data_IF_959766588471
#
_entry.id   IF_959766588471
#
_cell.length_a   1.000
_cell.length_b   1.000
_cell.length_c   1.000
_cell.angle_alpha   90.00
_cell.angle_beta   90.00
_cell.angle_gamma   90.00
#
_symmetry.space_group_name_H-M   'P 1'
#
loop_
_entity.id
_entity.type
_entity.pdbx_description
1 polymer ?
#
# COMPACT_ATOMS: atom_id res chain seq x y z
N UNK A 1 5.43 52.77 -4.76
CA UNK A 1 6.18 51.99 -4.92
C UNK A 1 6.57 51.92 -6.72
N UNK A 2 7.60 51.09 -7.40
CA UNK A 2 7.59 51.03 -8.85
C UNK A 2 7.62 49.43 -8.88
N UNK A 3 6.36 48.98 -10.20
CA UNK A 3 6.31 48.15 -10.51
C UNK A 3 7.35 47.27 -10.96
N UNK A 4 7.84 45.82 -10.14
CA UNK A 4 9.12 45.12 -11.05
C UNK A 4 9.31 44.47 -12.15
N UNK A 5 7.78 44.51 -12.50
CA UNK A 5 7.20 43.68 -14.06
C UNK A 5 7.46 44.93 -14.79
N UNK A 6 6.16 45.89 -15.09
CA UNK A 6 6.76 47.08 -16.09
C UNK A 6 7.35 48.59 -15.80
N UNK A 7 7.84 48.63 -14.55
CA UNK A 7 8.49 49.63 -14.14
C UNK A 7 7.69 50.96 -13.96
N UNK A 8 6.29 50.84 -14.11
CA UNK A 8 5.17 51.92 -13.37
C UNK A 8 5.17 51.96 -12.10
N UNK A 9 4.87 53.41 -11.93
CA UNK A 9 4.83 53.87 -10.06
C UNK A 9 2.74 53.40 -9.58
N UNK A 10 3.14 52.77 -8.89
CA UNK A 10 1.96 51.69 -7.99
C UNK A 10 1.94 52.04 -6.42
N UNK A 11 0.74 52.39 -5.74
CA UNK A 11 0.53 52.60 -3.92
C UNK A 11 1.00 51.43 -3.61
N UNK A 12 1.63 51.90 -2.64
CA UNK A 12 1.79 51.01 -1.54
C UNK A 12 0.86 50.14 -0.98
N UNK A 13 0.83 48.72 -1.05
CA UNK A 13 -0.24 47.90 -0.51
C UNK A 13 -1.40 47.34 -1.77
N UNK A 14 -0.93 47.68 -2.68
CA UNK A 14 -1.64 46.69 -3.84
C UNK A 14 -1.25 45.44 -4.19
N UNK A 15 -2.24 44.43 -4.19
CA UNK A 15 -1.76 43.23 -4.37
C UNK A 15 -1.58 42.59 -5.67
N UNK A 16 -1.79 43.17 -6.49
CA UNK A 16 -1.76 43.71 -8.05
C UNK A 16 -1.23 44.74 -8.68
N UNK A 17 -0.43 44.41 -9.69
CA UNK A 17 -0.43 46.26 -10.97
C UNK A 17 -1.77 46.12 -11.48
N UNK A 18 -2.37 47.71 -11.25
CA UNK A 18 -3.42 47.74 -11.98
C UNK A 18 -2.94 47.79 -13.63
N UNK A 19 -1.47 47.75 -13.92
CA UNK A 19 -1.72 48.23 -15.22
C UNK A 19 -0.68 47.15 -16.64
N UNK A 20 -0.60 46.10 -15.19
CA UNK A 20 0.56 44.44 -16.52
C UNK A 20 -0.38 43.27 -15.57
N UNK A 21 -0.67 43.70 -14.73
CA UNK A 21 -1.61 42.34 -14.22
C UNK A 21 -0.93 41.54 -12.86
N UNK A 22 0.47 42.22 -12.74
CA UNK A 22 1.45 41.08 -12.44
C UNK A 22 1.02 40.85 -10.81
N UNK A 23 1.03 40.08 -9.95
CA UNK A 23 1.25 40.07 -8.61
C UNK A 23 2.46 40.23 -7.81
N UNK A 24 1.97 41.78 -7.07
CA UNK A 24 3.04 41.80 -6.21
C UNK A 24 3.43 41.25 -4.59
N UNK A 25 2.07 40.78 -4.39
CA UNK A 25 2.58 39.47 -3.38
C UNK A 25 3.53 38.42 -3.71
N UNK A 26 4.42 38.59 -2.52
CA UNK A 26 5.41 37.60 -2.52
C UNK A 26 4.57 36.33 -2.25
N UNK A 27 4.80 35.51 -3.20
CA UNK A 27 4.16 33.81 -3.20
C UNK A 27 5.05 33.29 -2.46
N UNK A 28 4.65 32.95 -1.25
CA UNK A 28 4.85 32.21 -0.15
C UNK A 28 4.29 31.27 -0.79
N UNK A 29 5.37 30.53 -1.32
CA UNK A 29 5.05 28.84 -1.58
C UNK A 29 4.53 27.90 -0.95
N UNK A 30 3.06 27.45 -0.61
CA UNK A 30 2.55 26.80 0.56
C UNK A 30 3.09 25.26 0.19
N UNK A 31 4.34 24.76 0.56
CA UNK A 31 5.26 23.64 0.80
C UNK A 31 3.86 22.91 1.31
N UNK A 32 3.39 22.16 0.60
CA UNK A 32 2.31 21.03 0.94
C UNK A 32 2.72 20.14 1.71
N UNK A 33 3.14 20.03 3.21
CA UNK A 33 2.73 18.96 3.65
C UNK A 33 1.87 17.29 3.59
N UNK A 34 1.55 16.69 2.33
CA UNK A 34 -0.16 15.78 2.81
C UNK A 34 -0.12 14.90 4.41
N UNK A 35 -1.33 15.49 5.18
CA UNK A 35 -1.59 14.97 6.56
C UNK A 35 -1.78 13.42 6.69
N UNK A 36 -0.73 12.61 5.92
CA UNK A 36 -0.71 11.51 5.50
C UNK A 36 0.52 11.02 4.95
N UNK A 37 1.31 10.07 5.65
CA UNK A 37 2.31 9.81 4.92
C UNK A 37 2.65 9.26 3.75
N UNK A 38 3.88 9.09 3.08
CA UNK A 38 3.82 8.60 1.69
C UNK A 38 3.45 7.00 1.84
N UNK A 39 3.08 6.53 0.95
CA UNK A 39 2.83 4.96 0.89
C UNK A 39 3.70 4.22 0.40
N UNK A 40 4.27 3.61 1.47
CA UNK A 40 5.30 2.59 1.18
C UNK A 40 4.91 1.11 0.85
N UNK A 41 4.52 1.41 -0.38
CA UNK A 41 4.14 -0.20 -1.34
C UNK A 41 5.50 -1.34 -1.17
N UNK A 42 5.79 -0.84 -0.78
CA UNK A 42 7.35 -1.76 -0.34
C UNK A 42 7.25 -2.72 0.79
N UNK A 43 6.36 -2.51 2.13
CA UNK A 43 6.06 -3.37 3.02
C UNK A 43 4.79 -3.89 2.54
N UNK A 44 4.24 -3.94 2.07
CA UNK A 44 2.53 -4.47 1.70
C UNK A 44 3.45 -6.09 1.26
N UNK A 45 4.49 -5.68 -0.18
CA UNK A 45 5.34 -7.20 -0.63
C UNK A 45 5.57 -7.70 0.37
N UNK A 46 6.58 -7.41 0.99
CA UNK A 46 7.09 -8.21 2.45
C UNK A 46 6.27 -9.08 2.68
N UNK A 47 5.08 -8.44 3.43
CA UNK A 47 3.75 -9.36 4.02
C UNK A 47 3.03 -10.49 3.27
N UNK A 48 3.01 -10.16 2.08
CA UNK A 48 2.24 -10.99 1.17
C UNK A 48 3.35 -11.96 0.55
N UNK A 49 4.67 -12.25 0.18
CA UNK A 49 5.72 -12.86 0.16
C UNK A 49 6.05 -13.95 1.36
N UNK A 50 5.85 -13.40 2.55
CA UNK A 50 6.40 -14.10 3.90
C UNK A 50 5.38 -14.97 4.22
N UNK A 51 3.82 -14.55 3.97
CA UNK A 51 3.00 -15.45 3.96
C UNK A 51 2.82 -16.64 2.87
N UNK A 52 3.32 -16.55 1.80
CA UNK A 52 3.64 -17.07 0.77
C UNK A 52 4.36 -18.50 0.96
N UNK A 53 5.93 -18.12 1.60
CA UNK A 53 7.24 -18.59 1.91
C UNK A 53 6.42 -19.28 3.04
N UNK A 54 6.16 -19.00 4.08
CA UNK A 54 5.31 -20.23 5.12
C UNK A 54 4.58 -20.78 4.68
N UNK A 55 3.77 -20.90 3.96
CA UNK A 55 2.54 -21.62 3.78
C UNK A 55 2.87 -23.14 2.41
N UNK A 56 3.77 -22.61 1.41
CA UNK A 56 4.39 -23.19 0.86
C UNK A 56 5.25 -24.10 2.05
N UNK A 57 6.25 -23.63 2.70
CA UNK A 57 7.00 -24.15 3.19
C UNK A 57 6.11 -25.46 4.09
N UNK A 58 5.36 -24.56 5.21
CA UNK A 58 3.98 -25.82 5.67
C UNK A 58 3.91 -26.96 4.84
N UNK A 59 3.37 -26.62 4.06
CA UNK A 59 2.85 -27.54 2.84
C UNK A 59 3.69 -28.63 2.49
N UNK A 60 4.57 -28.02 2.03
CA UNK A 60 5.81 -29.16 1.99
C UNK A 60 6.50 -29.91 3.15
N UNK A 61 6.34 -29.47 4.46
CA UNK A 61 6.79 -30.24 5.56
C UNK A 61 5.40 -31.36 5.76
N UNK A 62 3.90 -30.57 5.42
CA UNK A 62 3.18 -31.54 5.89
C UNK A 62 2.95 -32.94 4.87
N UNK A 63 3.57 -32.64 3.60
CA UNK A 63 3.78 -33.21 2.59
C UNK A 63 5.07 -34.37 2.86
N UNK A 64 6.02 -34.01 3.58
CA UNK A 64 7.33 -34.68 3.91
C UNK A 64 6.68 -35.56 4.75
N UNK A 65 6.37 -34.94 6.10
CA UNK A 65 6.08 -35.92 7.05
C UNK A 65 4.95 -36.77 7.12
N UNK A 66 4.00 -36.42 6.24
CA UNK A 66 3.10 -37.47 5.56
C UNK A 66 3.33 -38.22 4.34
N UNK A 67 5.07 -38.37 4.01
CA UNK A 67 5.19 -38.82 2.84
C UNK A 67 5.98 -40.01 3.20
N UNK A 68 5.32 -40.83 4.42
CA UNK A 68 5.38 -42.38 4.75
C UNK A 68 4.46 -43.49 4.08
N UNK A 69 4.15 -43.59 2.98
CA UNK A 69 3.27 -44.36 2.58
C UNK A 69 3.29 -45.57 3.15
N UNK A 70 3.37 -46.40 3.75
CA UNK A 70 1.89 -47.90 3.45
C UNK A 70 0.72 -47.76 4.29
N UNK A 71 -0.40 -48.48 4.13
CA UNK A 71 -1.37 -49.32 4.49
C UNK A 71 -2.44 -48.41 5.25
N UNK A 72 -2.95 -47.47 5.32
CA UNK A 72 -4.02 -47.11 5.96
C UNK A 72 -4.94 -46.26 5.12
N UNK A 73 -6.43 -46.57 4.98
CA UNK A 73 -7.42 -45.72 3.86
C UNK A 73 -7.88 -44.38 4.48
N UNK A 74 -7.58 -44.97 5.84
CA UNK A 74 -8.23 -43.64 6.83
C UNK A 74 -6.91 -42.40 6.36
N UNK A 75 -5.48 -42.29 6.68
CA UNK A 75 -4.29 -41.19 6.54
C UNK A 75 -4.93 -40.42 5.29
N UNK A 76 -4.92 -41.07 4.26
CA UNK A 76 -4.97 -40.35 3.25
C UNK A 76 -6.21 -39.23 3.26
N UNK A 77 -7.24 -39.51 3.46
CA UNK A 77 -8.73 -38.30 3.80
C UNK A 77 -8.56 -37.30 4.69
N UNK A 78 -7.32 -38.10 5.48
CA UNK A 78 -6.85 -36.68 6.41
C UNK A 78 -6.02 -35.69 5.36
N UNK A 79 -5.05 -36.20 5.01
CA UNK A 79 -4.11 -35.62 4.33
C UNK A 79 -4.93 -34.81 3.10
N UNK A 80 -5.37 -35.51 2.20
CA UNK A 80 -6.10 -34.80 1.57
C UNK A 80 -7.19 -32.98 1.74
N UNK A 81 -8.10 -33.77 3.15
CA UNK A 81 -8.90 -33.07 3.62
C UNK A 81 -8.01 -31.81 4.48
N UNK A 82 -6.80 -31.89 4.63
CA UNK A 82 -6.00 -30.27 5.46
C UNK A 82 -5.27 -29.69 3.84
N UNK A 83 -4.76 -30.65 3.30
CA UNK A 83 -4.56 -29.61 2.12
C UNK A 83 -5.34 -28.99 1.35
N UNK A 84 -6.57 -29.57 0.93
CA UNK A 84 -7.93 -29.18 0.49
C UNK A 84 -8.29 -27.41 1.24
N UNK A 85 -8.56 -27.99 2.68
CA UNK A 85 -8.65 -26.83 3.68
C UNK A 85 -7.69 -25.63 3.85
N UNK A 86 -6.37 -25.96 3.68
CA UNK A 86 -5.00 -25.23 3.38
C UNK A 86 -5.52 -24.22 2.61
N UNK A 87 -5.26 -24.98 0.68
CA UNK A 87 -5.32 -24.63 -0.13
C UNK A 87 -6.69 -23.49 -0.09
N UNK A 88 -7.62 -23.51 0.36
CA UNK A 88 -9.10 -22.92 0.27
C UNK A 88 -8.83 -21.91 1.45
N UNK A 89 -8.55 -22.05 2.38
CA UNK A 89 -8.42 -20.96 3.90
C UNK A 89 -7.51 -19.55 3.55
N UNK A 90 -6.36 -19.98 2.98
CA UNK A 90 -4.75 -19.61 2.65
C UNK A 90 -5.74 -18.03 1.81
N UNK A 91 -5.97 -18.13 0.65
CA UNK A 91 -6.41 -17.39 -0.57
C UNK A 91 -7.84 -16.54 0.32
N UNK A 92 -8.27 -17.16 1.21
CA UNK A 92 -9.72 -16.37 1.46
C UNK A 92 -8.87 -15.73 2.78
N UNK A 93 -8.42 -15.94 3.78
CA UNK A 93 -6.99 -15.28 4.70
C UNK A 93 -6.54 -14.18 4.04
N UNK A 94 -5.73 -14.97 2.96
CA UNK A 94 -5.26 -13.81 1.80
C UNK A 94 -6.26 -12.41 2.04
N UNK A 95 -7.59 -12.63 0.99
CA UNK A 95 -8.61 -11.80 0.14
C UNK A 95 -8.88 -10.99 1.40
N UNK A 96 -8.85 -11.45 2.58
CA UNK A 96 -9.69 -10.97 4.17
C UNK A 96 -8.52 -9.78 4.40
N UNK A 97 -7.34 -10.08 4.33
CA UNK A 97 -6.01 -8.97 4.70
C UNK A 97 -5.85 -7.88 3.82
N UNK A 98 -6.08 -8.40 2.07
CA UNK A 98 -5.70 -7.08 1.26
C UNK A 98 -6.96 -6.53 1.25
N UNK A 99 -8.28 -6.83 1.82
CA UNK A 99 -9.47 -6.11 1.57
C UNK A 99 -9.41 -5.53 2.56
N UNK A 100 -9.18 -6.23 3.92
CA UNK A 100 -9.37 -5.52 5.08
C UNK A 100 -8.93 -4.33 5.29
N UNK A 101 -7.15 -4.15 5.00
CA UNK A 101 -6.36 -3.57 5.16
C UNK A 101 -7.07 -2.53 4.25
N UNK A 102 -7.68 -2.65 2.73
CA UNK A 102 -8.26 -1.60 1.85
C UNK A 102 -9.37 -1.32 2.43
N UNK A 103 -10.69 -1.66 2.78
CA UNK A 103 -11.84 -1.03 4.03
C UNK A 103 -11.72 -0.29 4.85
N UNK A 104 -10.38 -0.58 6.26
CA UNK A 104 -10.19 -0.15 6.88
C UNK A 104 -9.73 1.53 6.90
N UNK A 105 -10.63 2.64 6.79
CA UNK A 105 -9.83 4.06 6.72
C UNK A 105 -9.30 4.33 8.31
#
# INVERSE_FOLDING_TARGET
MYCPNCGKEISDGTRFCPYCGASLLPQTEVVYKPAYPPRDDGAVWKGVVLVLLFGVVGLILVYALCGDQSETKRGAWICLGVVAAISILIPLIILAVVFGFRVWP
#
